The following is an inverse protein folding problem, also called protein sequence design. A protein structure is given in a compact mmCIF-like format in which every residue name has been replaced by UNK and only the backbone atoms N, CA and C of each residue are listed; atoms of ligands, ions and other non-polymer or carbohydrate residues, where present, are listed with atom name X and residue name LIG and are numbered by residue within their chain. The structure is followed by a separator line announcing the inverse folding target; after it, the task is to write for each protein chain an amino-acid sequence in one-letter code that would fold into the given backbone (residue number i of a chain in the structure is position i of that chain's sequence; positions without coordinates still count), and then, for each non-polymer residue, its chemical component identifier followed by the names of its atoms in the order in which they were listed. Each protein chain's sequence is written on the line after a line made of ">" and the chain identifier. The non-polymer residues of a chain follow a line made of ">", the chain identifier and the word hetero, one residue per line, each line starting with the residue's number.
data_IF_333842073560
#
_entry.id   IF_333842073560
#
_cell.length_a   1.000
_cell.length_b   1.000
_cell.length_c   1.000
_cell.angle_alpha   90.00
_cell.angle_beta   90.00
_cell.angle_gamma   90.00
#
_symmetry.space_group_name_H-M   'P 1'
#
loop_
_entity.id
_entity.type
_entity.pdbx_description
1 polymer ?
#
# COMPACT_ATOMS: atom_id res chain seq x y z
N UNK A 1 -2.32 39.05 12.35
CA UNK A 1 -2.04 37.46 12.26
C UNK A 1 -1.60 37.03 11.09
N UNK A 2 -0.28 36.61 10.93
CA UNK A 2 0.05 36.52 9.41
C UNK A 2 -0.74 35.20 9.04
N UNK A 3 -1.56 35.19 7.89
CA UNK A 3 -1.70 33.93 6.75
C UNK A 3 -0.84 33.00 6.75
N UNK A 4 -1.42 31.88 7.39
CA UNK A 4 -0.42 30.29 7.14
C UNK A 4 -0.21 30.29 5.94
N UNK A 5 1.14 30.21 5.67
CA UNK A 5 1.61 30.14 4.28
C UNK A 5 1.10 28.54 3.91
N UNK A 6 -0.27 27.86 3.01
CA UNK A 6 -0.14 26.93 2.60
C UNK A 6 0.77 25.88 1.94
N UNK A 7 1.06 24.62 2.32
CA UNK A 7 1.67 23.98 1.70
C UNK A 7 1.54 22.79 1.55
N UNK A 8 1.72 22.52 0.07
CA UNK A 8 0.74 20.98 -0.41
C UNK A 8 1.30 19.29 0.42
N UNK A 9 0.49 18.88 0.46
CA UNK A 9 1.23 17.68 0.93
C UNK A 9 1.62 16.21 -0.44
N UNK A 10 2.19 15.77 -0.23
CA UNK A 10 2.75 15.09 -1.02
C UNK A 10 3.11 13.61 -0.85
N UNK A 11 2.69 12.63 -1.41
CA UNK A 11 2.76 11.53 -1.10
C UNK A 11 3.67 10.55 -2.32
N UNK A 12 4.20 9.48 -2.02
CA UNK A 12 4.66 8.36 -3.01
C UNK A 12 3.65 7.25 -2.85
N UNK A 13 3.48 7.46 -4.19
CA UNK A 13 2.73 5.69 -5.28
C UNK A 13 3.59 4.89 -5.29
N UNK A 14 3.85 4.03 -3.88
CA UNK A 14 5.07 2.91 -4.48
C UNK A 14 4.50 1.75 -5.36
N UNK A 15 5.48 2.20 -7.03
CA UNK A 15 5.62 0.49 -7.41
C UNK A 15 6.88 0.02 -7.95
N UNK A 16 7.27 -0.40 -6.88
CA UNK A 16 8.83 -0.84 -7.18
C UNK A 16 9.76 -1.12 -8.37
N UNK A 17 8.88 -1.13 -8.97
CA UNK A 17 9.00 -1.56 -10.58
C UNK A 17 8.88 -0.30 -11.75
N UNK A 18 8.39 0.72 -11.26
CA UNK A 18 8.54 2.09 -11.59
C UNK A 18 6.38 2.07 -12.12
N UNK A 19 5.93 3.40 -11.89
CA UNK A 19 4.12 3.29 -12.52
C UNK A 19 4.33 2.90 -14.32
N UNK A 20 5.27 3.05 -14.51
CA UNK A 20 4.61 2.88 -15.88
C UNK A 20 5.12 1.50 -16.39
N UNK A 21 4.32 0.26 -17.05
CA UNK A 21 4.38 -1.06 -16.76
C UNK A 21 5.69 -1.25 -17.60
N UNK A 22 6.19 -0.64 -18.57
CA UNK A 22 7.73 -1.08 -19.31
C UNK A 22 9.05 -0.09 -18.36
N UNK A 23 8.77 0.48 -17.39
CA UNK A 23 9.73 1.62 -16.79
C UNK A 23 10.75 0.56 -16.02
N UNK A 24 10.72 -0.72 -15.99
CA UNK A 24 11.76 -1.20 -15.48
C UNK A 24 12.87 -1.89 -16.21
N UNK A 25 12.68 -1.08 -17.92
CA UNK A 25 13.31 -1.86 -18.99
C UNK A 25 14.50 -0.68 -19.37
N UNK A 26 14.19 0.32 -18.45
CA UNK A 26 15.43 1.35 -18.10
C UNK A 26 16.92 1.01 -17.27
N UNK A 27 17.62 1.87 -17.77
CA UNK A 27 19.27 1.89 -17.24
C UNK A 27 18.66 1.92 -15.85
N UNK A 28 19.17 1.61 -14.88
CA UNK A 28 19.49 1.55 -13.46
C UNK A 28 18.01 1.76 -12.56
N UNK A 29 16.71 1.15 -13.30
CA UNK A 29 15.59 0.97 -12.92
C UNK A 29 15.52 -0.19 -11.62
N UNK A 30 14.96 -0.17 -11.28
CA UNK A 30 14.54 -1.73 -10.19
C UNK A 30 13.86 -2.51 -10.69
N UNK A 31 14.39 -3.94 -10.84
CA UNK A 31 13.82 -4.87 -11.46
C UNK A 31 12.72 -6.07 -10.69
N UNK A 32 12.74 -5.67 -9.47
CA UNK A 32 12.14 -6.66 -8.64
C UNK A 32 11.11 -5.75 -7.67
N UNK A 33 9.89 -5.83 -7.20
CA UNK A 33 8.90 -5.44 -6.23
C UNK A 33 9.38 -6.02 -4.78
N UNK A 34 9.80 -7.02 -4.80
CA UNK A 34 9.84 -7.87 -3.54
C UNK A 34 11.74 -8.01 -3.57
N UNK A 35 12.17 -6.27 -3.81
CA UNK A 35 13.63 -6.24 -3.43
C UNK A 35 13.80 -5.44 -2.10
N UNK A 36 13.46 -5.58 -0.75
CA UNK A 36 14.02 -4.76 0.34
C UNK A 36 14.60 -4.09 0.20
N UNK A 37 16.46 -3.80 -0.22
CA UNK A 37 17.18 -3.03 -0.44
C UNK A 37 16.78 -1.28 -1.14
N UNK A 38 15.53 -2.50 -2.27
CA UNK A 38 14.67 -1.22 -3.07
C UNK A 38 13.93 -0.24 -1.88
N UNK A 39 13.18 -1.09 -1.89
CA UNK A 39 11.71 -0.23 -0.95
C UNK A 39 12.48 0.46 0.33
N UNK A 40 13.16 -0.26 0.81
CA UNK A 40 14.09 1.07 2.22
C UNK A 40 15.10 2.21 1.68
N UNK A 41 14.89 1.75 0.16
CA UNK A 41 15.68 2.83 -0.03
C UNK A 41 15.25 4.15 -0.11
N UNK A 42 14.02 3.73 -1.53
CA UNK A 42 12.52 4.31 -1.73
C UNK A 42 12.19 5.07 -0.79
N UNK A 43 11.87 4.74 0.52
CA UNK A 43 11.36 5.15 1.20
C UNK A 43 11.95 6.21 2.06
N UNK A 44 13.34 6.12 2.62
CA UNK A 44 14.56 6.92 3.15
C UNK A 44 14.61 8.00 1.90
N UNK A 45 14.57 7.60 0.64
CA UNK A 45 14.65 9.24 -0.32
C UNK A 45 13.34 9.89 -0.20
N UNK A 46 11.94 9.66 0.00
CA UNK A 46 10.88 10.00 0.23
C UNK A 46 11.32 10.80 1.54
N UNK A 47 11.56 10.40 2.33
CA UNK A 47 11.70 10.93 3.85
C UNK A 47 12.78 12.09 3.93
N UNK A 48 13.93 11.74 3.11
CA UNK A 48 14.81 12.93 3.05
C UNK A 48 14.27 13.87 2.17
N UNK A 49 13.19 13.73 0.94
CA UNK A 49 12.45 14.71 0.60
C UNK A 49 11.38 15.17 1.14
N UNK A 50 10.98 15.39 2.24
CA UNK A 50 9.82 15.71 3.07
C UNK A 50 8.50 15.62 2.64
N UNK A 51 8.40 14.13 2.14
CA UNK A 51 7.21 13.68 1.91
C UNK A 51 6.09 13.24 2.92
N UNK A 52 5.26 13.37 2.84
CA UNK A 52 4.08 12.92 4.25
C UNK A 52 3.72 11.77 4.36
N UNK A 53 4.29 10.76 3.02
CA UNK A 53 2.97 9.71 3.22
C UNK A 53 4.54 8.90 2.18
N UNK A 54 4.45 7.28 2.27
CA UNK A 54 4.93 6.47 1.62
C UNK A 54 4.01 5.43 1.12
N UNK A 55 3.47 5.20 0.80
CA UNK A 55 2.08 4.61 0.02
C UNK A 55 2.24 3.22 -0.63
N UNK A 56 1.80 2.07 -0.27
CA UNK A 56 1.80 0.89 -1.02
C UNK A 56 0.58 0.15 -0.98
N UNK A 57 -0.16 -0.01 -2.17
CA UNK A 57 -1.01 -0.36 -2.77
C UNK A 57 -1.45 -1.68 -2.51
N UNK A 58 -2.40 -2.58 -2.59
CA UNK A 58 -2.27 -3.83 -3.08
C UNK A 58 -3.80 -4.32 -4.19
N UNK A 59 -3.15 -5.40 -4.24
CA UNK A 59 -4.67 -6.02 -5.09
C UNK A 59 -4.23 -7.37 -4.74
N UNK A 60 -5.28 -8.31 -4.39
CA UNK A 60 -5.71 -9.72 -3.89
C UNK A 60 -5.86 -10.68 -5.10
N UNK A 61 -5.38 -10.33 -5.94
CA UNK A 61 -5.32 -11.25 -7.36
C UNK A 61 -3.99 -10.76 -8.41
N UNK A 62 -3.83 -11.43 -9.42
CA UNK A 62 -2.36 -11.50 -10.17
C UNK A 62 -3.09 -12.28 -11.25
N UNK A 63 -2.36 -11.84 -12.51
CA UNK A 63 -2.50 -12.03 -13.79
C UNK A 63 -1.25 -12.23 -14.68
N UNK A 64 -0.87 -12.44 -15.81
CA UNK A 64 0.25 -12.16 -16.77
C UNK A 64 0.31 -11.14 -17.29
N UNK A 65 -1.52 -10.45 -17.66
CA UNK A 65 -1.60 -9.28 -18.48
C UNK A 65 -1.52 -8.30 -17.34
N UNK A 66 -0.98 -8.40 -16.13
CA UNK A 66 -1.13 -7.31 -15.00
C UNK A 66 -0.19 -6.58 -15.35
N UNK A 67 0.27 -5.48 -14.96
CA UNK A 67 0.95 -4.58 -14.64
C UNK A 67 2.34 -5.52 -14.18
N UNK A 68 3.45 -5.31 -14.27
CA UNK A 68 4.59 -6.04 -13.96
C UNK A 68 4.75 -5.78 -12.08
N UNK A 69 4.80 -5.25 -11.73
CA UNK A 69 4.60 -4.44 -10.33
C UNK A 69 3.53 -5.04 -9.46
N UNK A 70 2.47 -5.87 -9.76
CA UNK A 70 1.10 -5.91 -9.33
C UNK A 70 1.72 -8.15 -9.95
N UNK A 71 2.10 -8.18 -10.23
CA UNK A 71 2.76 -9.56 -10.92
C UNK A 71 3.15 -10.41 -9.31
N UNK A 72 4.30 -9.83 -9.12
CA UNK A 72 4.80 -10.07 -8.04
C UNK A 72 5.23 -8.80 -7.05
N UNK A 73 4.74 -8.95 -5.86
CA UNK A 73 5.11 -7.55 -4.42
C UNK A 73 5.06 -8.22 -3.36
N UNK A 74 5.88 -7.61 -2.21
CA UNK A 74 5.72 -7.78 -0.48
C UNK A 74 4.19 -7.41 -0.50
N UNK A 75 3.51 -7.91 0.59
CA UNK A 75 2.25 -7.63 0.93
C UNK A 75 2.71 -6.55 2.04
N UNK A 76 1.14 -5.55 2.00
CA UNK A 76 1.39 -3.82 2.51
C UNK A 76 1.70 -3.73 3.73
N UNK A 77 1.07 -4.81 4.63
CA UNK A 77 1.29 -4.54 6.38
C UNK A 77 2.58 -4.62 6.71
N UNK A 78 3.00 -6.07 6.46
CA UNK A 78 4.61 -6.43 6.49
C UNK A 78 5.57 -5.44 6.60
N UNK A 79 5.08 -5.28 4.62
CA UNK A 79 6.04 -4.14 4.26
C UNK A 79 6.21 -2.66 5.03
N UNK A 80 5.07 -2.48 5.32
CA UNK A 80 5.06 -1.17 6.51
C UNK A 80 5.75 -1.11 8.12
N UNK A 81 5.44 -2.53 8.77
CA UNK A 81 5.98 -2.98 9.21
C UNK A 81 7.33 -2.77 9.78
N UNK A 82 8.21 -3.50 8.11
CA UNK A 82 9.73 -3.54 8.00
C UNK A 82 10.37 -2.02 8.04
N UNK A 83 9.12 -0.87 7.42
CA UNK A 83 9.46 0.02 7.06
C UNK A 83 9.48 1.03 8.49
N UNK A 84 8.79 0.69 8.93
CA UNK A 84 8.54 1.29 10.07
C UNK A 84 9.54 1.77 11.62
N UNK A 85 10.61 1.15 11.52
CA UNK A 85 11.98 1.05 11.76
C UNK A 85 13.36 1.36 11.25
N UNK A 86 12.83 1.43 9.83
CA UNK A 86 14.14 1.80 8.72
C UNK A 86 13.59 3.17 8.79
N UNK A 87 12.47 3.65 9.18
CA UNK A 87 12.26 5.58 8.96
C UNK A 87 12.16 6.04 10.14
N UNK A 88 11.82 7.34 10.09
CA UNK A 88 11.46 7.94 11.34
C UNK A 88 10.42 9.08 11.53
N UNK A 89 10.01 9.46 10.70
CA UNK A 89 8.74 10.77 10.28
C UNK A 89 7.86 10.42 8.32
N UNK A 90 8.46 10.10 8.02
CA UNK A 90 7.43 9.39 6.91
C UNK A 90 6.56 9.26 7.12
N UNK A 91 5.22 8.96 7.16
CA UNK A 91 4.07 8.49 7.08
C UNK A 91 3.99 7.30 6.52
N UNK A 92 3.11 6.04 6.81
CA UNK A 92 3.35 4.51 6.19
C UNK A 92 2.22 4.21 5.82
N UNK A 93 1.49 4.38 4.63
CA UNK A 93 0.28 3.87 4.06
C UNK A 93 0.22 2.44 3.47
N UNK A 94 -0.18 1.58 4.05
CA UNK A 94 -0.88 0.46 3.68
C UNK A 94 -2.60 -0.04 2.99
N UNK A 95 -2.60 -0.76 1.84
CA UNK A 95 -3.42 -0.94 1.23
C UNK A 95 -4.41 -2.38 1.99
N UNK A 96 -5.53 -2.70 2.63
CA UNK A 96 -6.01 -3.86 2.87
C UNK A 96 -7.51 -3.39 2.31
N UNK A 97 -8.29 -4.76 2.28
CA UNK A 97 -9.38 -5.17 1.78
C UNK A 97 -10.25 -5.14 2.58
N UNK A 98 -11.43 -4.52 2.88
CA UNK A 98 -12.50 -4.51 4.04
C UNK A 98 -13.43 -5.81 3.32
N UNK A 99 -13.67 -6.21 2.36
CA UNK A 99 -14.33 -7.37 1.73
C UNK A 99 -13.57 -8.99 2.08
N UNK A 100 -12.60 -8.56 2.50
CA UNK A 100 -11.76 -10.14 2.17
C UNK A 100 -11.12 -10.11 3.35
N UNK A 101 -11.06 -9.45 4.76
CA UNK A 101 -10.12 -9.26 5.53
C UNK A 101 -11.18 -8.90 7.22
N UNK A 102 -10.96 -9.94 7.97
CA UNK A 102 -11.71 -10.02 9.09
C UNK A 102 -11.30 -8.49 9.91
N UNK A 103 -12.42 -7.98 10.41
CA UNK A 103 -12.38 -6.44 11.28
C UNK A 103 -11.36 -6.57 12.49
N UNK A 104 -11.64 -7.48 13.11
CA UNK A 104 -10.77 -7.73 14.50
C UNK A 104 -9.40 -7.88 13.98
N UNK A 105 -9.02 -8.90 12.96
CA UNK A 105 -8.02 -8.63 12.52
C UNK A 105 -6.81 -7.42 12.16
N UNK A 106 -7.70 -6.93 11.14
CA UNK A 106 -7.69 -5.51 10.87
C UNK A 106 -7.22 -4.93 11.63
N UNK A 107 -7.85 -4.65 12.43
CA UNK A 107 -7.98 -3.80 13.72
C UNK A 107 -7.10 -3.94 14.75
N UNK A 108 -6.25 -5.00 15.19
CA UNK A 108 -5.31 -5.43 15.57
C UNK A 108 -4.06 -5.26 14.87
N UNK A 109 -4.24 -5.33 14.16
CA UNK A 109 -2.64 -5.26 12.49
C UNK A 109 -2.32 -3.60 12.84
N UNK A 110 -3.18 -3.03 11.94
CA UNK A 110 -3.48 -1.40 12.47
C UNK A 110 -2.87 -1.18 13.84
N UNK A 111 -3.66 -1.19 14.87
CA UNK A 111 -2.95 -1.29 16.64
C UNK A 111 -1.37 -1.19 16.74
N UNK A 112 -1.21 -2.44 15.90
CA UNK A 112 0.40 -2.73 16.43
C UNK A 112 1.17 -2.24 15.84
N UNK A 113 0.94 -1.64 14.19
CA UNK A 113 1.46 -0.96 13.23
C UNK A 113 1.70 0.35 13.77
N UNK A 114 0.26 0.86 14.61
CA UNK A 114 0.14 2.66 14.88
C UNK A 114 1.15 2.60 16.48
N UNK A 115 1.39 1.73 17.23
CA UNK A 115 2.61 1.31 17.97
C UNK A 115 4.15 1.44 17.09
N UNK A 116 4.39 0.53 16.42
CA UNK A 116 6.00 0.49 16.05
C UNK A 116 6.07 1.10 15.53
N UNK A 117 5.25 2.25 14.65
CA UNK A 117 5.52 3.09 13.58
C UNK A 117 5.73 4.95 14.70
N UNK A 118 5.02 4.47 15.66
CA UNK A 118 5.03 5.58 16.56
C UNK A 118 3.78 7.01 15.84
N UNK A 119 2.84 5.97 15.42
CA UNK A 119 2.00 6.92 15.08
C UNK A 119 1.57 7.74 13.59
N UNK A 120 2.30 6.91 13.01
CA UNK A 120 3.05 7.27 11.13
C UNK A 120 2.00 5.89 10.36
N UNK A 121 1.14 5.34 11.15
CA UNK A 121 0.84 3.88 9.52
C UNK A 121 -0.45 5.29 9.41
N UNK A 122 -0.75 4.59 7.87
CA UNK A 122 -2.69 4.66 7.41
C UNK A 122 -2.50 3.90 6.76
N UNK A 123 -4.13 3.60 6.94
CA UNK A 123 -4.69 2.44 5.79
C UNK A 123 -5.50 3.12 4.91
N UNK A 124 -5.29 2.41 3.62
CA UNK A 124 -6.21 2.67 2.19
C UNK A 124 -6.90 1.98 2.40
N UNK A 125 -8.26 2.20 2.68
CA UNK A 125 -9.40 1.49 2.71
C UNK A 125 -9.82 1.33 1.65
N UNK A 126 -10.07 0.12 0.88
CA UNK A 126 -10.30 -0.61 -0.40
C UNK A 126 -12.01 -2.04 -0.29
N UNK A 127 -12.38 -1.42 -0.86
CA UNK A 127 -13.67 -2.72 -1.02
C UNK A 127 -13.37 -3.86 -2.13
N UNK A 128 -12.30 -3.71 -3.19
CA UNK A 128 -11.48 -4.53 -3.98
C UNK A 128 -12.50 -4.66 -5.21
N UNK A 129 -11.69 -4.48 -6.34
CA UNK A 129 -12.47 -4.46 -7.46
C UNK A 129 -12.57 -5.22 -8.62
N UNK A 130 -12.04 -6.05 -8.16
CA UNK A 130 -11.83 -7.74 -9.34
C UNK A 130 -12.29 -8.72 -8.57
N UNK A 131 -12.90 -9.93 -9.73
CA UNK A 131 -13.92 -10.63 -9.52
C UNK A 131 -12.70 -11.98 -9.01
N UNK A 132 -11.73 -11.75 -10.04
CA UNK A 132 -10.55 -12.98 -10.02
C UNK A 132 -9.85 -12.66 -8.08
N UNK A 133 -10.00 -11.59 -7.81
CA UNK A 133 -9.86 -11.51 -5.98
C UNK A 133 -10.63 -12.67 -5.29
N UNK A 134 -12.22 -12.94 -5.58
CA UNK A 134 -12.79 -13.58 -4.61
C UNK A 134 -12.36 -14.96 -4.82
N UNK A 135 -12.50 -15.44 -5.65
CA UNK A 135 -11.93 -16.94 -5.88
C UNK A 135 -10.84 -17.67 -4.86
N UNK A 136 -9.80 -16.42 -4.78
CA UNK A 136 -8.78 -16.83 -3.54
C UNK A 136 -9.18 -16.54 -2.41
N UNK A 137 -10.32 -16.32 -2.30
CA UNK A 137 -11.09 -16.38 -0.78
C UNK A 137 -12.27 -17.49 -0.62
N UNK A 138 -12.13 -18.16 -1.29
CA UNK A 138 -13.32 -19.44 -1.48
C UNK A 138 -14.76 -19.03 -1.74
N UNK A 139 -14.75 -17.89 -2.80
CA UNK A 139 -15.99 -17.34 -3.28
C UNK A 139 -15.97 -17.46 -4.75
N UNK A 140 -17.48 -17.77 -5.37
CA UNK A 140 -17.70 -18.29 -6.58
C UNK A 140 -17.21 -16.69 -7.39
N UNK A 141 -17.98 -15.86 -7.05
CA UNK A 141 -18.10 -13.89 -7.33
C UNK A 141 -18.13 -12.96 -6.17
N UNK A 142 -17.13 -11.90 -6.25
CA UNK A 142 -17.36 -10.55 -5.25
C UNK A 142 -18.49 -9.86 -5.08
N UNK A 143 -18.93 -9.49 -4.52
CA UNK A 143 -20.17 -8.80 -3.89
C UNK A 143 -20.59 -8.09 -5.01
N UNK A 144 -21.68 -7.68 -4.73
CA UNK A 144 -22.25 -6.57 -6.20
C UNK A 144 -21.89 -4.95 -5.14
N UNK A 145 -21.60 -4.30 -6.19
CA UNK A 145 -20.99 -3.28 -5.63
C UNK A 145 -21.60 -1.94 -4.61
N UNK A 146 -22.88 -2.02 -4.52
CA UNK A 146 -23.44 -1.45 -3.20
C UNK A 146 -22.89 -2.15 -2.27
N UNK A 147 -23.26 -3.42 -2.03
CA UNK A 147 -23.01 -4.72 -1.35
C UNK A 147 -21.24 -4.27 -0.29
N UNK A 148 -20.83 -3.91 -1.18
CA UNK A 148 -19.15 -3.85 -0.58
C UNK A 148 -19.36 -2.44 0.35
N UNK A 149 -19.70 -1.62 -0.24
CA UNK A 149 -19.59 -0.26 0.50
C UNK A 149 -20.27 -0.31 2.07
N UNK A 150 -21.65 -0.83 1.89
CA UNK A 150 -22.53 -1.47 3.24
C UNK A 150 -21.02 -2.27 3.66
N UNK A 151 -20.82 -3.37 3.53
CA UNK A 151 -19.63 -3.70 4.03
C UNK A 151 -18.36 -3.02 4.83
N UNK A 152 -17.70 -2.28 3.69
CA UNK A 152 -17.17 -1.17 4.42
C UNK A 152 -17.69 0.00 5.66
N UNK A 153 -18.69 -0.24 5.51
CA UNK A 153 -18.92 0.80 6.43
C UNK A 153 -19.69 0.78 8.21
N UNK A 154 -19.54 -1.15 8.24
CA UNK A 154 -20.57 -1.50 9.61
C UNK A 154 -19.34 -2.07 10.33
#
# INVERSE_FOLDING_TARGET
>A
MTATKRQMHLAVFWLGTGNHSAGWRMEGAADSHCSWPIVEAGARIAERGKFDLFFISDSLASSLDDHPSFQTRFEPTTTVAALSISTRRVGLGATVSTSFSEPFAVARTFQSLQHLSHGRVAWNVVTSSSDKAALNFSMERHYEHDKRYEIASE
#
